data_IF_633097089293
#
_entry.id   IF_633097089293
#
_cell.length_a   1.000
_cell.length_b   1.000
_cell.length_c   1.000
_cell.angle_alpha   90.00
_cell.angle_beta   90.00
_cell.angle_gamma   90.00
#
_symmetry.space_group_name_H-M   'P 1'
#
loop_
_entity.id
_entity.type
_entity.pdbx_description
1 polymer ?
#
# COMPACT_ATOMS: atom_id res chain seq x y z
N UNK A 1 33.37 24.36 -0.90
CA UNK A 1 32.29 25.00 -1.24
C UNK A 1 31.96 25.78 -0.10
N UNK A 2 32.32 26.84 -0.56
CA UNK A 2 31.29 28.02 0.76
C UNK A 2 29.66 27.69 0.59
N UNK A 3 29.29 27.58 1.63
CA UNK A 3 27.26 27.86 2.16
C UNK A 3 26.69 28.35 0.60
N UNK A 4 27.21 29.33 0.41
CA UNK A 4 26.67 30.36 -0.51
C UNK A 4 26.65 30.05 -1.58
N UNK A 5 28.15 29.44 -2.35
CA UNK A 5 28.59 28.89 -3.28
C UNK A 5 27.41 27.73 -3.80
N UNK A 6 26.87 26.98 -3.08
CA UNK A 6 26.26 25.91 -2.96
C UNK A 6 24.89 26.01 -2.83
N UNK A 7 24.08 27.09 -2.23
CA UNK A 7 22.81 27.17 -2.35
C UNK A 7 22.72 28.38 -3.88
N UNK A 8 23.69 28.81 -4.40
CA UNK A 8 23.69 29.67 -5.53
C UNK A 8 23.34 28.84 -6.77
N UNK A 9 24.24 27.73 -6.53
CA UNK A 9 24.34 26.29 -7.30
C UNK A 9 22.81 25.47 -7.87
N UNK A 10 22.49 25.20 -6.12
CA UNK A 10 21.21 24.64 -6.46
C UNK A 10 19.54 25.16 -7.11
N UNK A 11 20.16 26.60 -6.74
CA UNK A 11 19.00 27.66 -7.38
C UNK A 11 19.02 27.94 -8.93
N UNK A 12 20.37 27.45 -9.73
CA UNK A 12 20.01 26.88 -10.75
C UNK A 12 19.01 25.91 -11.50
N UNK A 13 18.85 25.01 -10.54
CA UNK A 13 18.34 23.48 -10.96
C UNK A 13 17.03 23.69 -10.44
N UNK A 14 15.82 23.71 -11.04
CA UNK A 14 14.34 23.42 -10.43
C UNK A 14 14.40 22.90 -9.96
N UNK A 15 14.42 21.28 -10.56
CA UNK A 15 14.52 20.03 -10.18
C UNK A 15 15.08 19.07 -8.73
N UNK A 16 16.25 19.88 -8.63
CA UNK A 16 17.12 19.66 -7.21
C UNK A 16 16.61 20.36 -5.88
N UNK A 17 16.22 21.57 -6.50
CA UNK A 17 15.18 22.00 -5.27
C UNK A 17 14.68 21.52 -5.24
N UNK A 18 13.04 20.75 -6.09
CA UNK A 18 12.04 20.11 -5.80
C UNK A 18 12.65 19.12 -5.08
N UNK A 19 13.39 18.06 -5.17
CA UNK A 19 13.92 16.89 -4.88
C UNK A 19 14.41 17.09 -3.26
N UNK A 20 15.32 17.91 -3.24
CA UNK A 20 15.63 18.27 -1.49
C UNK A 20 14.43 18.96 -0.89
N UNK A 21 13.21 19.59 -1.42
CA UNK A 21 11.95 20.10 -0.89
C UNK A 21 11.63 19.00 -0.47
N UNK A 22 11.03 18.06 -1.47
CA UNK A 22 10.47 16.92 -1.27
C UNK A 22 10.90 15.63 -0.43
N UNK A 23 12.22 15.18 -0.35
CA UNK A 23 12.94 14.18 0.15
C UNK A 23 13.08 14.49 1.32
N UNK A 24 13.33 15.60 1.88
CA UNK A 24 14.36 16.09 2.74
C UNK A 24 13.46 17.03 3.76
N UNK A 25 12.53 17.78 3.46
CA UNK A 25 12.18 19.03 4.20
C UNK A 25 10.61 18.67 4.21
N UNK A 26 9.99 18.10 3.56
CA UNK A 26 8.47 17.62 3.80
C UNK A 26 8.38 16.77 4.40
N UNK A 27 7.27 16.65 5.76
CA UNK A 27 6.52 15.93 6.67
C UNK A 27 6.34 14.46 5.62
N UNK A 28 6.32 13.83 6.70
CA UNK A 28 5.71 12.49 5.95
C UNK A 28 4.08 12.21 6.61
N UNK A 29 3.23 11.76 5.56
CA UNK A 29 2.31 12.11 6.01
C UNK A 29 1.68 11.09 5.84
N UNK A 30 1.29 9.64 6.72
CA UNK A 30 1.01 8.64 6.59
C UNK A 30 -0.37 8.78 6.13
N UNK A 31 -1.42 9.35 6.41
CA UNK A 31 -2.49 9.69 6.17
C UNK A 31 -2.66 10.92 5.15
N UNK A 32 -3.39 10.84 3.98
CA UNK A 32 -3.83 11.85 3.53
C UNK A 32 -4.45 12.21 3.17
N UNK A 33 -4.99 13.64 3.68
CA UNK A 33 -6.38 14.21 3.63
C UNK A 33 -7.26 13.62 4.58
N UNK A 34 -6.40 13.76 6.20
CA UNK A 34 -6.73 13.09 7.33
C UNK A 34 -8.03 13.51 7.94
N UNK A 35 -9.19 12.79 8.00
CA UNK A 35 -10.66 13.31 8.80
C UNK A 35 -11.54 12.02 9.04
N UNK A 36 -12.36 12.37 10.64
CA UNK A 36 -12.85 11.29 11.15
C UNK A 36 -13.86 10.47 9.90
N UNK A 37 -14.10 10.86 9.50
CA UNK A 37 -15.55 9.84 7.65
C UNK A 37 -14.44 9.10 7.18
N UNK A 38 -13.49 10.04 6.70
CA UNK A 38 -12.55 9.06 6.01
C UNK A 38 -11.74 7.99 6.42
N UNK A 39 -11.11 8.55 7.77
CA UNK A 39 -10.88 6.63 8.45
C UNK A 39 -11.59 6.09 8.48
N UNK A 40 -13.07 6.44 9.11
CA UNK A 40 -14.25 5.31 9.48
C UNK A 40 -14.65 5.10 7.84
N UNK A 41 -14.90 5.30 6.53
CA UNK A 41 -14.90 4.77 5.72
C UNK A 41 -14.02 3.92 4.94
N UNK A 42 -12.52 4.13 5.12
CA UNK A 42 -11.77 3.56 4.62
C UNK A 42 -11.45 2.02 5.96
N UNK A 43 -11.73 2.48 6.87
CA UNK A 43 -11.57 1.01 7.78
C UNK A 43 -12.96 0.32 7.86
N UNK A 44 -14.16 0.55 7.57
CA UNK A 44 -15.33 0.20 6.89
C UNK A 44 -14.84 -0.68 5.84
N UNK A 45 -14.25 -0.08 4.20
CA UNK A 45 -13.80 -1.15 3.27
C UNK A 45 -12.92 -1.95 3.15
N UNK A 46 -12.01 -1.81 4.41
CA UNK A 46 -11.44 -3.10 4.89
C UNK A 46 -12.07 -4.18 5.34
N UNK A 47 -13.01 -3.61 6.19
CA UNK A 47 -13.77 -4.80 7.00
C UNK A 47 -14.83 -5.44 6.41
N UNK A 48 -15.17 -5.06 5.49
CA UNK A 48 -16.47 -5.30 4.87
C UNK A 48 -16.05 -5.98 3.30
N UNK A 49 -14.82 -5.53 2.88
CA UNK A 49 -13.91 -6.23 1.97
C UNK A 49 -13.13 -7.39 1.76
N UNK A 50 -12.98 -7.63 3.30
CA UNK A 50 -12.19 -8.94 3.52
C UNK A 50 -13.43 -9.63 4.09
N UNK A 51 -14.64 -9.55 4.50
CA UNK A 51 -16.02 -10.22 4.83
C UNK A 51 -16.39 -10.55 3.22
N UNK A 52 -16.24 -9.75 2.45
CA UNK A 52 -17.00 -10.01 1.19
C UNK A 52 -16.13 -11.33 0.45
N UNK A 53 -15.14 -11.22 0.53
CA UNK A 53 -13.72 -11.64 -0.35
C UNK A 53 -13.50 -13.44 -0.02
N UNK A 54 -13.77 -13.07 1.63
CA UNK A 54 -13.64 -14.06 1.93
C UNK A 54 -15.07 -15.15 1.84
N UNK A 55 -16.47 -14.64 1.78
CA UNK A 55 -17.02 -15.51 1.16
C UNK A 55 -16.74 -15.70 -0.75
N UNK A 56 -16.84 -14.77 -1.23
CA UNK A 56 -16.71 -14.68 -2.52
C UNK A 56 -15.76 -15.80 -3.02
N UNK A 57 -14.32 -15.89 -2.29
CA UNK A 57 -13.28 -16.84 -2.88
C UNK A 57 -13.04 -18.17 -2.23
N UNK A 58 -13.97 -18.17 -1.33
CA UNK A 58 -14.38 -19.68 -0.38
C UNK A 58 -15.44 -20.37 -1.52
N UNK A 59 -16.74 -19.50 -1.37
CA UNK A 59 -18.07 -19.88 -2.02
C UNK A 59 -18.34 -20.28 -3.46
N UNK A 60 -18.08 -18.94 -4.32
CA UNK A 60 -18.53 -18.66 -5.01
C UNK A 60 -17.47 -18.60 -6.25
N UNK A 61 -16.30 -18.10 -6.14
CA UNK A 61 -15.30 -17.85 -6.94
C UNK A 61 -14.04 -18.26 -6.69
N UNK A 62 -14.22 -19.78 -5.93
CA UNK A 62 -13.33 -20.37 -5.14
C UNK A 62 -12.02 -20.13 -5.70
N UNK A 63 -10.56 -19.51 -4.98
CA UNK A 63 -9.33 -19.71 -5.24
C UNK A 63 -8.20 -20.83 -4.56
N UNK A 64 -7.79 -21.23 -5.40
CA UNK A 64 -6.67 -22.30 -4.70
C UNK A 64 -6.32 -22.35 -3.35
N UNK A 65 -6.41 -20.84 -2.71
CA UNK A 65 -5.81 -20.48 -1.51
C UNK A 65 -6.44 -19.52 -1.25
N UNK A 66 -7.47 -19.27 0.10
CA UNK A 66 -8.11 -18.93 0.98
C UNK A 66 -8.20 -19.32 1.95
N UNK A 67 -7.76 -18.20 3.19
CA UNK A 67 -7.40 -18.82 4.38
C UNK A 67 -8.51 -17.53 5.14
N UNK A 68 -9.91 -18.17 5.81
CA UNK A 68 -10.60 -17.40 6.58
C UNK A 68 -9.91 -17.03 7.68
N UNK A 69 -8.51 -17.11 8.66
CA UNK A 69 -8.01 -16.55 9.50
C UNK A 69 -7.67 -15.46 9.41
N UNK A 70 -6.81 -15.50 8.12
CA UNK A 70 -6.51 -13.84 7.47
C UNK A 70 -7.46 -13.17 7.48
N UNK A 71 -8.60 -13.92 6.71
CA UNK A 71 -9.34 -13.06 6.44
C UNK A 71 -9.91 -12.24 7.82
N UNK A 72 -10.59 -13.06 8.76
CA UNK A 72 -11.21 -12.03 9.72
C UNK A 72 -9.83 -11.43 10.52
N UNK A 73 -8.51 -11.67 10.60
CA UNK A 73 -7.20 -10.96 11.54
C UNK A 73 -7.71 -9.70 10.44
N UNK A 74 -7.71 -9.36 9.04
CA UNK A 74 -7.69 -8.12 8.50
C UNK A 74 -8.92 -7.57 8.54
N UNK A 75 -10.38 -8.13 8.78
CA UNK A 75 -11.05 -7.13 9.41
C UNK A 75 -11.27 -6.69 10.49
N UNK A 76 -10.79 -6.92 11.23
CA UNK A 76 -10.25 -7.02 12.42
C UNK A 76 -9.36 -5.50 12.83
N UNK A 77 -8.21 -5.46 11.82
CA UNK A 77 -7.50 -4.63 11.78
C UNK A 77 -8.47 -2.88 10.54
N UNK A 78 -9.15 -3.49 9.87
CA UNK A 78 -9.88 -2.12 9.56
C UNK A 78 -10.91 -1.92 10.40
N UNK A 79 -11.75 -2.81 11.54
CA UNK A 79 -12.70 -2.40 12.61
C UNK A 79 -11.65 -1.32 13.57
N UNK A 80 -10.61 -1.94 13.64
CA UNK A 80 -9.45 -0.91 14.46
C UNK A 80 -9.61 0.49 14.59
N UNK A 81 -9.78 1.17 12.95
CA UNK A 81 -9.86 2.35 12.49
C UNK A 81 -11.13 3.32 12.72
N UNK A 82 -12.24 2.30 12.86
CA UNK A 82 -13.62 2.72 12.93
C UNK A 82 -13.92 2.97 15.00
N UNK A 83 -12.78 2.55 15.64
CA UNK A 83 -13.23 2.99 16.78
C UNK A 83 -13.32 3.94 17.04
N UNK A 84 -13.79 5.03 18.05
CA UNK A 84 -14.30 6.30 18.34
C UNK A 84 -12.84 6.75 18.85
N UNK A 85 -12.22 5.80 19.69
CA UNK A 85 -10.25 6.45 20.37
C UNK A 85 -9.41 6.88 19.00
N UNK A 86 -9.52 5.83 17.78
CA UNK A 86 -8.55 6.40 16.82
C UNK A 86 -8.93 7.39 16.15
N UNK A 87 -10.11 7.13 15.72
CA UNK A 87 -11.06 8.11 14.85
C UNK A 87 -11.21 9.24 15.51
N UNK A 88 -11.70 9.85 16.31
CA UNK A 88 -11.86 11.21 16.72
C UNK A 88 -10.41 12.25 16.51
N UNK A 89 -9.41 12.18 16.79
CA UNK A 89 -8.38 12.81 16.18
C UNK A 89 -7.63 12.24 15.51
N UNK A 90 -7.70 12.18 14.17
CA UNK A 90 -6.82 11.46 12.56
C UNK A 90 -6.13 12.16 12.74
N UNK A 91 -5.46 13.45 13.90
CA UNK A 91 -4.26 14.04 13.67
C UNK A 91 -2.89 13.72 14.76
N UNK A 92 -3.74 12.95 15.66
CA UNK A 92 -2.51 12.07 16.44
C UNK A 92 -1.63 11.20 15.94
N UNK A 93 -0.53 11.26 16.87
CA UNK A 93 0.30 10.32 16.64
C UNK A 93 0.28 8.67 16.44
N UNK A 94 -0.66 8.04 17.58
CA UNK A 94 -1.18 7.27 17.59
C UNK A 94 -2.17 6.75 16.04
N UNK A 95 -3.21 7.37 15.74
CA UNK A 95 -3.82 7.03 14.46
C UNK A 95 -3.10 7.25 13.17
N UNK A 96 -2.47 7.46 13.38
CA UNK A 96 -1.43 7.86 12.18
C UNK A 96 -0.68 6.92 11.69
N UNK A 97 0.34 6.18 13.38
CA UNK A 97 0.91 4.61 13.17
C UNK A 97 0.21 3.60 13.27
N UNK A 98 -1.36 3.37 13.48
CA UNK A 98 -2.22 2.51 13.76
C UNK A 98 -2.63 2.28 11.88
N UNK A 99 -2.70 3.36 11.29
CA UNK A 99 -3.16 4.05 10.06
C UNK A 99 -2.51 3.12 8.99
N UNK A 100 -0.79 3.60 9.26
CA UNK A 100 0.09 3.28 8.58
C UNK A 100 0.42 2.25 9.00
N UNK A 101 0.30 1.13 10.17
CA UNK A 101 0.28 -0.23 10.56
C UNK A 101 -0.54 -1.01 9.70
N UNK A 102 -1.80 -0.56 9.59
CA UNK A 102 -3.09 -1.39 8.93
C UNK A 102 -3.20 -1.38 7.82
N UNK A 103 -2.95 0.02 6.90
CA UNK A 103 -2.63 -0.08 5.87
C UNK A 103 -1.41 -0.92 5.18
N UNK A 104 -0.01 -0.88 5.68
CA UNK A 104 0.55 -1.44 5.18
C UNK A 104 0.70 -2.99 5.34
N UNK A 105 -0.06 -3.58 6.70
CA UNK A 105 -0.54 -4.86 6.42
C UNK A 105 -1.52 -5.44 5.77
N UNK A 106 -2.45 -4.51 5.38
CA UNK A 106 -3.60 -4.92 4.65
C UNK A 106 -3.07 -4.83 2.89
N UNK A 107 -2.39 -3.77 3.01
CA UNK A 107 -2.73 -3.57 0.95
C UNK A 107 -0.95 -4.14 0.64
N UNK A 108 -0.04 -4.01 1.14
CA UNK A 108 1.11 -4.30 0.41
C UNK A 108 1.52 -5.87 0.95
N UNK A 109 1.42 -6.04 2.28
CA UNK A 109 1.67 -7.74 2.59
C UNK A 109 0.38 -8.84 2.55
N UNK A 110 -0.36 -8.06 2.66
CA UNK A 110 -1.37 -9.31 2.71
C UNK A 110 -2.00 -9.73 1.14
N UNK A 111 -1.88 -8.57 0.41
CA UNK A 111 -2.17 -8.94 -1.01
C UNK A 111 -0.80 -9.75 -1.55
N UNK A 112 0.33 -9.32 -1.26
CA UNK A 112 1.35 -9.60 -2.06
C UNK A 112 1.09 -11.14 -1.33
N UNK A 113 0.85 -11.53 -0.31
CA UNK A 113 1.20 -13.10 0.72
C UNK A 113 -0.17 -13.98 -0.46
N UNK A 114 -1.35 -13.21 -0.36
CA UNK A 114 -2.18 -13.85 -1.80
C UNK A 114 -2.34 -14.17 -2.81
N UNK A 115 -1.40 -13.33 -3.41
CA UNK A 115 -0.88 -13.34 -4.77
C UNK A 115 0.31 -14.65 -4.63
N UNK A 116 1.23 -14.87 -3.84
CA UNK A 116 1.46 -16.16 -3.96
C UNK A 116 1.16 -16.75 -3.72
N UNK A 117 0.55 -17.65 -3.05
CA UNK A 117 -0.49 -18.20 -2.25
C UNK A 117 -1.21 -19.01 -3.50
N UNK A 118 -1.83 -18.04 -4.27
CA UNK A 118 -2.87 -18.20 -5.54
C UNK A 118 -1.91 -18.59 -6.63
N UNK A 119 -0.42 -18.95 -6.13
CA UNK A 119 0.33 -18.28 -7.57
C UNK A 119 0.27 -17.90 -8.59
N UNK A 120 -0.03 -16.49 -8.23
CA UNK A 120 0.36 -15.59 -8.99
C UNK A 120 -1.02 -15.43 -10.22
N UNK A 121 -2.14 -15.72 -9.80
CA UNK A 121 -3.40 -15.99 -10.96
C UNK A 121 -3.34 -14.25 -11.14
N UNK A 122 -4.58 -14.53 -12.14
CA UNK A 122 -4.79 -13.22 -12.95
C UNK A 122 -5.74 -12.23 -12.02
N UNK A 123 -6.49 -12.98 -11.35
CA UNK A 123 -7.51 -12.00 -10.22
C UNK A 123 -6.30 -11.59 -9.19
N UNK A 124 -5.38 -12.61 -8.83
CA UNK A 124 -4.54 -11.31 -8.01
C UNK A 124 -3.80 -10.63 -8.53
N UNK A 125 -3.56 -10.85 -9.49
CA UNK A 125 -2.41 -9.68 -10.48
C UNK A 125 -3.36 -8.91 -10.47
N UNK A 126 -4.46 -8.16 -11.11
CA UNK A 126 -5.45 -7.11 -10.62
C UNK A 126 -5.59 -6.95 -9.34
N UNK A 127 -5.97 -7.43 -8.90
CA UNK A 127 -5.59 -6.96 -7.24
C UNK A 127 -4.55 -6.41 -6.76
N UNK A 128 -3.95 -6.63 -7.24
CA UNK A 128 -2.33 -6.14 -6.69
C UNK A 128 -1.96 -4.63 -7.37
N UNK A 129 -2.16 -4.58 -8.81
CA UNK A 129 -2.47 -3.25 -9.34
C UNK A 129 -3.47 -2.16 -8.39
N UNK A 130 -4.49 -2.82 -8.56
CA UNK A 130 -5.56 -1.86 -7.89
C UNK A 130 -5.26 -1.56 -6.47
N UNK A 131 -4.63 -2.33 -5.75
CA UNK A 131 -4.01 -2.33 -4.26
C UNK A 131 -2.70 -1.34 -4.48
N UNK A 132 -1.66 -1.26 -5.50
CA UNK A 132 -0.79 -0.07 -5.58
C UNK A 132 -1.63 1.29 -6.11
N UNK A 133 -2.13 1.83 -6.35
CA UNK A 133 -3.18 2.50 -6.92
C UNK A 133 -3.96 3.12 -5.46
N UNK A 134 -4.87 2.16 -4.79
CA UNK A 134 -5.15 2.71 -3.66
C UNK A 134 -4.22 3.24 -2.37
N UNK A 135 -3.47 2.09 -2.34
CA UNK A 135 -2.06 2.73 -1.50
C UNK A 135 -1.30 4.01 -1.38
N UNK A 136 -1.06 4.39 -3.16
CA UNK A 136 -0.87 5.49 -3.48
C UNK A 136 -1.70 6.94 -3.13
N UNK A 137 -2.84 6.19 -3.46
CA UNK A 137 -3.76 7.14 -3.30
C UNK A 137 -4.51 7.76 -1.56
N UNK A 138 -3.84 6.73 -0.72
CA UNK A 138 -4.45 7.23 0.56
C UNK A 138 -2.97 7.51 1.62
N UNK A 139 -1.69 7.25 1.15
CA UNK A 139 -0.85 7.63 1.95
C UNK A 139 0.22 8.03 1.20
N UNK A 140 1.08 9.06 1.92
CA UNK A 140 2.42 9.78 0.87
C UNK A 140 2.90 8.77 0.43
N UNK A 141 3.89 9.20 -1.16
CA UNK A 141 4.20 8.45 -1.95
C UNK A 141 5.24 7.59 -1.75
N UNK A 142 6.14 8.33 -0.70
CA UNK A 142 7.25 8.00 -0.30
C UNK A 142 7.41 6.92 0.63
N UNK A 143 6.13 6.75 1.42
CA UNK A 143 5.58 5.85 2.38
C UNK A 143 5.05 4.62 1.46
N UNK A 144 4.04 5.06 0.70
CA UNK A 144 3.92 4.00 -0.30
C UNK A 144 4.61 2.97 -0.96
N UNK A 145 5.58 3.70 -1.37
CA UNK A 145 6.49 3.58 -2.31
C UNK A 145 7.53 2.38 -1.56
N UNK A 146 8.24 2.53 -0.38
CA UNK A 146 9.12 2.01 0.22
C UNK A 146 8.16 0.69 0.94
N UNK A 147 6.39 1.28 1.33
CA UNK A 147 5.59 0.12 2.00
C UNK A 147 5.43 -1.02 0.95
N UNK A 148 5.18 -0.52 -0.22
CA UNK A 148 4.80 -1.66 -1.31
C UNK A 148 6.28 -2.75 -1.31
N UNK A 149 7.80 -2.03 -1.69
CA UNK A 149 8.77 -2.69 -1.75
C UNK A 149 8.79 -4.05 -0.17
N UNK A 150 8.82 -3.11 0.96
CA UNK A 150 9.11 -3.98 2.04
C UNK A 150 7.98 -4.97 2.32
N UNK A 151 6.66 -4.39 2.00
CA UNK A 151 5.41 -5.19 2.67
C UNK A 151 5.55 -6.68 1.46
N UNK A 152 5.84 -6.29 0.15
CA UNK A 152 6.21 -7.48 -1.01
C UNK A 152 7.26 -8.63 -0.27
N UNK A 153 8.56 -8.20 0.16
CA UNK A 153 9.47 -8.62 0.56
C UNK A 153 9.64 -9.61 1.62
N UNK A 154 8.99 -8.77 2.59
CA UNK A 154 8.18 -9.37 4.16
C UNK A 154 6.91 -10.97 3.67
N UNK A 155 5.84 -10.12 2.27
CA UNK A 155 5.22 -11.35 2.06
C UNK A 155 5.82 -12.29 1.80
N UNK A 156 6.79 -12.24 0.87
CA UNK A 156 8.13 -13.11 0.35
C UNK A 156 8.48 -13.80 1.47
N UNK A 157 8.89 -13.16 2.44
CA UNK A 157 10.07 -14.09 2.85
C UNK A 157 9.37 -14.65 4.01
N UNK A 158 8.34 -14.70 4.06
CA UNK A 158 7.96 -15.29 5.03
C UNK A 158 6.57 -16.56 4.33
N UNK A 159 6.11 -16.54 3.06
CA UNK A 159 5.59 -17.24 2.38
C UNK A 159 6.82 -18.69 1.94
N UNK A 160 8.09 -18.23 2.01
CA UNK A 160 8.92 -19.49 1.95
C UNK A 160 9.36 -20.62 3.30
N UNK A 161 8.67 -19.74 4.53
CA UNK A 161 8.87 -20.98 5.15
C UNK A 161 7.40 -21.06 6.08
N UNK A 162 6.26 -20.60 5.88
CA UNK A 162 4.93 -20.74 6.30
C UNK A 162 3.98 -20.84 5.14
N UNK A 163 4.21 -20.42 3.77
CA UNK A 163 3.83 -20.17 2.88
C UNK A 163 2.30 -21.72 2.84
N UNK A 164 1.51 -21.83 2.18
CA UNK A 164 1.15 -22.88 1.60
C UNK A 164 1.99 -23.90 0.77
N UNK A 165 1.79 -24.96 0.53
CA UNK A 165 2.36 -25.33 -1.02
C UNK A 165 1.58 -25.48 -2.48
N UNK A 166 2.06 -24.09 -2.68
CA UNK A 166 1.07 -23.67 -3.75
C UNK A 166 2.41 -23.47 -4.50
N UNK A 167 2.31 -23.95 -6.37
CA UNK A 167 3.01 -23.74 -7.28
C UNK A 167 3.52 -22.18 -7.39
N UNK A 168 4.91 -22.31 -7.70
CA UNK A 168 5.19 -20.93 -8.27
C UNK A 168 4.49 -20.28 -9.34
N UNK A 169 4.65 -18.96 -9.80
CA UNK A 169 4.29 -18.27 -10.71
C UNK A 169 4.92 -18.83 -12.17
N UNK A 170 4.21 -19.24 -12.93
CA UNK A 170 4.50 -19.93 -14.09
C UNK A 170 5.79 -19.09 -15.20
N UNK A 171 6.83 -19.49 -15.42
CA UNK A 171 7.94 -18.97 -15.76
C UNK A 171 7.90 -17.75 -16.81
N UNK A 172 6.34 -18.24 -17.78
CA UNK A 172 6.09 -17.50 -18.76
C UNK A 172 5.35 -16.44 -18.50
N UNK A 173 4.84 -16.38 -16.92
CA UNK A 173 3.80 -15.58 -17.15
C UNK A 173 4.73 -14.37 -15.83
N UNK A 174 6.17 -14.84 -15.35
CA UNK A 174 6.50 -14.11 -14.77
C UNK A 174 6.91 -12.47 -15.14
N UNK A 175 7.34 -12.64 -16.28
CA UNK A 175 7.81 -11.58 -16.63
C UNK A 175 6.07 -10.35 -17.06
N UNK A 176 5.41 -10.86 -17.81
CA UNK A 176 3.97 -10.47 -17.92
C UNK A 176 3.89 -10.00 -16.79
N UNK A 177 3.79 -10.72 -15.39
CA UNK A 177 3.27 -10.12 -14.53
C UNK A 177 3.69 -8.88 -13.68
N UNK A 178 5.65 -9.08 -13.73
CA UNK A 178 5.93 -7.88 -13.75
C UNK A 178 6.08 -6.63 -14.37
N UNK A 179 5.96 -6.66 -15.53
CA UNK A 179 5.74 -5.07 -16.57
C UNK A 179 4.28 -5.08 -16.16
N UNK A 180 3.29 -6.01 -16.41
CA UNK A 180 1.79 -5.10 -15.59
C UNK A 180 1.68 -4.31 -14.59
N UNK A 181 2.82 -5.11 -13.23
CA UNK A 181 3.00 -3.92 -12.00
C UNK A 181 3.67 -3.42 -12.14
N UNK A 182 4.34 -3.22 -12.75
CA UNK A 182 5.42 -1.98 -13.56
C UNK A 182 4.88 -1.31 -13.36
N UNK A 183 4.21 -1.28 -15.20
CA UNK A 183 3.58 -0.35 -14.95
C UNK A 183 2.23 0.50 -14.56
N UNK A 184 1.49 0.04 -13.91
CA UNK A 184 0.30 0.53 -12.56
C UNK A 184 1.29 1.15 -11.26
N UNK A 185 2.36 0.69 -10.91
CA UNK A 185 3.10 1.82 -10.14
C UNK A 185 3.71 2.68 -10.71
N UNK A 186 4.03 2.62 -11.95
CA UNK A 186 4.88 3.94 -12.32
C UNK A 186 3.83 4.89 -12.72
N UNK A 187 2.81 4.14 -12.72
CA UNK A 187 1.48 5.69 -13.15
C UNK A 187 1.11 6.07 -11.86
N UNK A 188 0.98 5.01 -10.76
CA UNK A 188 0.51 5.45 -9.45
C UNK A 188 1.57 6.63 -8.84
N UNK A 189 2.73 6.06 -9.08
CA UNK A 189 3.74 7.35 -8.80
C UNK A 189 4.05 8.68 -9.46
N UNK A 190 3.86 8.31 -10.81
CA UNK A 190 3.81 9.76 -11.67
C UNK A 190 2.40 10.58 -11.26
N UNK A 191 1.21 10.30 -10.80
CA UNK A 191 0.24 10.62 -10.27
C UNK A 191 0.63 11.61 -9.27
N UNK A 192 1.44 10.86 -8.17
CA UNK A 192 1.45 11.42 -7.25
C UNK A 192 2.25 12.37 -7.06
N UNK A 193 3.32 12.15 -7.34
CA UNK A 193 4.64 13.30 -7.71
C UNK A 193 4.13 14.38 -8.12
N UNK A 194 3.37 14.18 -9.48
CA UNK A 194 2.32 15.38 -9.74
C UNK A 194 1.69 15.88 -9.67
N UNK A 195 0.78 15.49 -8.48
CA UNK A 195 -0.35 15.99 -7.15
C UNK A 195 0.63 16.67 -6.49
N UNK A 196 1.40 15.99 -5.49
CA UNK A 196 2.55 16.70 -4.55
C UNK A 196 2.82 18.09 -4.67
N UNK A 197 3.25 18.73 -6.04
CA UNK A 197 3.22 20.09 -6.04
C UNK A 197 2.21 20.77 -5.60
N UNK A 198 0.72 20.60 -5.88
CA UNK A 198 -0.80 21.01 -5.73
C UNK A 198 -1.39 21.07 -4.17
N UNK A 199 -0.52 20.37 -3.42
CA UNK A 199 -1.33 20.21 -1.86
C UNK A 199 -0.60 21.23 -1.05
N UNK A 200 0.22 22.24 -1.58
CA UNK A 200 1.08 23.57 -0.97
C UNK A 200 1.17 24.39 -1.90
#
# INVERSE_FOLDING_TARGET
MSRASFSAWLARRPLLQWLRKELILAPLEPILHPSPWRLSWLGLSVFLGNALFGWIWSAWLPQPYENLSLRVMASLLGCSLMSGRINHDPGSPLTRMLFGLVFWLELPVFFSWMYLGNSGSAVWLATMVAMVLIYYHVTDWRLATLGTIMGALLAWALFQYFGPASPPVPENQRAVHAVVFAFAWSVALMLNLSSANLRR
#
